data_IF_033755078111
#
_entry.id   IF_033755078111
#
_cell.length_a   1.000
_cell.length_b   1.000
_cell.length_c   1.000
_cell.angle_alpha   90.00
_cell.angle_beta   90.00
_cell.angle_gamma   90.00
#
_symmetry.space_group_name_H-M   'P 1'
#
loop_
_entity.id
_entity.type
_entity.pdbx_description
1 polymer ?
#
# COMPACT_ATOMS: atom_id res chain seq x y z
N UNK A 1 -10.79 6.84 21.84
CA UNK A 1 -11.35 7.60 23.82
C UNK A 1 -12.18 8.58 23.56
N UNK A 2 -14.03 8.89 24.03
CA UNK A 2 -14.53 9.76 23.99
C UNK A 2 -13.37 11.66 24.21
N UNK A 3 -13.08 12.10 23.79
CA UNK A 3 -12.51 13.31 24.59
C UNK A 3 -11.32 13.33 24.35
N UNK A 4 -10.40 12.17 23.91
CA UNK A 4 -9.43 12.40 23.31
C UNK A 4 -9.37 12.97 21.98
N UNK A 5 -7.54 13.06 21.47
CA UNK A 5 -6.63 14.03 20.36
C UNK A 5 -7.80 13.44 19.17
N UNK A 6 -7.89 13.63 18.46
CA UNK A 6 -8.36 13.05 17.03
C UNK A 6 -7.52 11.95 16.08
N UNK A 7 -7.26 10.52 16.42
CA UNK A 7 -6.92 10.15 16.11
C UNK A 7 -6.60 9.68 14.25
N UNK A 8 -5.03 10.28 13.98
CA UNK A 8 -5.27 10.11 12.22
C UNK A 8 -5.03 8.89 11.72
N UNK A 9 -5.36 8.55 10.76
CA UNK A 9 -4.42 7.56 10.11
C UNK A 9 -2.98 7.63 9.38
N UNK A 10 -2.26 6.85 9.73
CA UNK A 10 -0.38 7.45 8.89
C UNK A 10 0.27 6.13 9.56
N UNK A 11 1.59 6.08 8.86
CA UNK A 11 2.23 5.00 9.09
C UNK A 11 3.68 5.90 10.04
N UNK A 12 4.75 5.20 10.86
CA UNK A 12 5.83 5.23 11.48
C UNK A 12 6.13 4.14 12.30
N UNK A 13 7.45 3.93 11.72
CA UNK A 13 8.58 2.44 12.09
C UNK A 13 7.96 1.59 11.85
N UNK A 14 7.09 0.88 10.86
CA UNK A 14 6.32 0.00 10.25
C UNK A 14 4.95 -0.37 10.66
N UNK A 15 5.21 0.57 11.74
CA UNK A 15 3.22 0.44 12.71
C UNK A 15 2.21 1.33 11.60
N UNK A 16 1.29 0.92 11.01
CA UNK A 16 0.00 1.96 10.68
C UNK A 16 -0.73 1.83 11.67
N UNK A 17 -1.62 3.15 11.86
CA UNK A 17 -2.24 3.66 13.09
C UNK A 17 -3.58 4.00 11.57
N UNK A 18 -4.50 3.33 12.07
CA UNK A 18 -5.84 3.59 11.45
C UNK A 18 -7.18 4.25 12.30
N UNK A 19 -7.92 5.39 11.67
CA UNK A 19 -8.96 5.78 12.69
C UNK A 19 -10.59 4.58 12.32
N UNK A 20 -10.34 4.19 13.95
CA UNK A 20 -11.32 3.53 13.84
C UNK A 20 -12.92 3.83 12.98
N UNK A 21 -13.05 5.74 13.39
CA UNK A 21 -14.30 6.31 12.46
C UNK A 21 -14.37 6.52 11.37
N UNK A 22 -13.40 5.68 10.20
CA UNK A 22 -13.32 5.62 9.12
C UNK A 22 -13.85 3.77 8.64
N UNK A 23 -13.64 3.25 9.60
CA UNK A 23 -15.38 2.15 9.01
C UNK A 23 -16.18 2.56 9.12
N UNK A 24 -16.87 3.31 9.41
CA UNK A 24 -18.20 4.29 9.21
C UNK A 24 -18.45 5.23 7.34
N UNK A 25 -19.01 4.70 6.81
CA UNK A 25 -19.67 4.90 5.54
C UNK A 25 -20.14 6.32 5.84
N UNK A 26 -20.78 6.80 6.53
CA UNK A 26 -21.15 8.14 6.57
C UNK A 26 -19.66 9.06 7.05
N UNK A 27 -19.00 8.29 7.52
CA UNK A 27 -18.19 9.80 8.05
C UNK A 27 -16.86 9.49 6.77
N UNK A 28 -17.23 8.48 6.13
CA UNK A 28 -15.96 8.78 5.07
C UNK A 28 -16.29 9.21 3.83
N UNK A 29 -18.02 9.47 3.47
CA UNK A 29 -18.55 9.47 2.38
C UNK A 29 -18.05 11.43 3.37
N UNK A 30 -18.36 11.82 4.73
CA UNK A 30 -18.26 13.20 4.61
C UNK A 30 -16.43 13.87 4.60
N UNK A 31 -15.98 12.55 4.64
CA UNK A 31 -14.59 13.11 4.61
C UNK A 31 -13.88 13.09 3.39
N UNK A 32 -14.64 12.27 2.26
CA UNK A 32 -14.20 12.52 0.95
C UNK A 32 -14.87 13.91 0.36
N UNK A 33 -15.98 14.29 0.83
CA UNK A 33 -16.59 15.41 0.25
C UNK A 33 -15.82 16.61 1.00
N UNK A 34 -15.55 16.85 2.07
CA UNK A 34 -14.61 17.57 2.57
C UNK A 34 -13.46 18.05 1.93
N UNK A 35 -12.53 17.05 1.47
CA UNK A 35 -10.91 16.55 1.26
C UNK A 35 -11.13 16.79 -0.66
N UNK A 36 -12.45 16.41 -1.55
CA UNK A 36 -12.49 16.64 -2.53
C UNK A 36 -11.88 15.68 -3.31
N UNK A 37 -11.97 14.73 -2.28
CA UNK A 37 -11.03 13.51 -3.10
C UNK A 37 -12.33 12.03 -3.37
N UNK A 38 -11.60 11.62 -5.25
CA UNK A 38 -12.79 11.29 -5.67
C UNK A 38 -12.78 9.40 -5.33
N UNK A 39 -12.15 9.39 -4.58
CA UNK A 39 -11.49 7.77 -4.17
C UNK A 39 -11.21 7.79 -2.67
N UNK A 40 -12.27 7.44 -1.59
CA UNK A 40 -11.54 6.98 -0.37
C UNK A 40 -11.87 5.89 0.27
N UNK A 41 -10.94 4.87 0.35
CA UNK A 41 -11.89 3.22 1.21
C UNK A 41 -10.80 3.27 2.22
N UNK A 42 -10.78 1.85 2.99
CA UNK A 42 -10.22 1.24 3.97
C UNK A 42 -9.50 1.10 3.03
N UNK A 43 -9.09 0.12 2.20
CA UNK A 43 -8.18 -0.48 1.41
C UNK A 43 -6.99 0.26 0.77
N UNK A 44 -7.55 0.95 -0.01
CA UNK A 44 -6.67 2.10 -0.39
C UNK A 44 -5.70 3.24 0.52
N UNK A 45 -6.18 3.31 1.42
CA UNK A 45 -5.62 4.04 2.91
C UNK A 45 -4.47 2.89 3.35
N UNK A 46 -4.90 1.52 3.90
CA UNK A 46 -4.13 1.02 4.20
C UNK A 46 -2.83 0.74 2.73
N UNK A 47 -3.29 0.71 1.46
CA UNK A 47 -2.20 0.27 0.49
C UNK A 47 -0.82 1.66 0.77
N UNK A 48 -2.06 3.13 0.44
CA UNK A 48 -0.95 4.40 0.95
C UNK A 48 -0.56 4.29 1.89
N UNK A 49 -0.88 3.77 3.11
CA UNK A 49 0.40 3.67 4.23
C UNK A 49 1.18 2.71 4.00
N UNK A 50 1.21 1.65 3.89
CA UNK A 50 2.03 0.50 3.34
C UNK A 50 3.12 1.07 2.57
N UNK A 51 2.48 2.24 1.23
CA UNK A 51 3.66 2.48 0.35
C UNK A 51 4.57 3.20 1.25
N UNK A 52 4.49 3.92 2.29
CA UNK A 52 5.60 5.06 2.93
C UNK A 52 6.93 3.78 3.99
N UNK A 53 5.89 2.48 4.38
CA UNK A 53 6.66 1.55 4.96
C UNK A 53 8.16 1.25 4.13
N UNK A 54 6.77 0.44 2.43
CA UNK A 54 7.75 0.09 1.33
C UNK A 54 8.87 1.02 0.95
N UNK A 55 9.00 2.10 0.78
CA UNK A 55 9.81 3.41 0.43
C UNK A 55 11.07 3.25 1.59
N UNK A 56 11.04 2.92 2.60
CA UNK A 56 12.01 3.36 3.58
C UNK A 56 12.79 1.71 2.94
N UNK A 57 12.07 0.44 3.23
CA UNK A 57 12.63 -0.79 2.32
C UNK A 57 13.05 -0.99 1.08
N UNK A 58 12.55 0.02 0.04
CA UNK A 58 12.71 -0.16 -1.28
C UNK A 58 13.91 0.68 -2.09
N UNK A 59 13.59 2.16 -0.97
CA UNK A 59 13.99 3.28 -1.85
C UNK A 59 15.07 3.53 -0.96
N UNK A 60 14.58 4.00 0.36
CA UNK A 60 15.87 4.13 1.10
C UNK A 60 17.18 3.29 1.62
N UNK A 61 16.41 1.98 1.90
CA UNK A 61 17.10 1.09 2.13
C UNK A 61 17.96 0.01 1.40
N UNK A 62 17.14 0.13 0.04
CA UNK A 62 17.36 -0.13 -1.08
C UNK A 62 18.25 0.14 -2.60
N UNK A 63 18.82 1.62 -1.60
CA UNK A 63 19.92 2.19 -2.30
C UNK A 63 19.47 3.00 -3.82
N UNK A 64 18.02 3.28 -3.45
CA UNK A 64 17.29 3.61 -5.13
C UNK A 64 17.09 5.02 -4.79
N UNK A 65 17.69 5.96 -3.93
CA UNK A 65 17.20 7.44 -3.69
C UNK A 65 17.51 8.18 -5.11
N UNK A 66 18.71 8.43 -5.62
CA UNK A 66 18.94 8.67 -6.49
C UNK A 66 17.73 8.59 -7.59
N UNK A 67 17.54 7.54 -8.19
CA UNK A 67 16.68 7.34 -8.97
C UNK A 67 14.68 7.94 -8.58
N UNK A 68 14.84 7.61 -6.98
CA UNK A 68 13.45 8.01 -6.71
C UNK A 68 13.23 9.30 -7.13
N UNK A 69 14.30 10.45 -6.14
CA UNK A 69 14.22 12.16 -6.58
C UNK A 69 14.44 12.39 -8.46
N UNK A 70 14.84 11.90 -8.85
CA UNK A 70 14.60 11.84 -10.31
C UNK A 70 13.37 11.77 -11.10
N UNK A 71 12.40 10.45 -10.47
CA UNK A 71 11.48 10.36 -10.78
C UNK A 71 10.02 10.67 -9.85
N UNK A 72 10.08 11.44 -8.79
CA UNK A 72 9.25 11.55 -7.94
C UNK A 72 9.69 12.89 -7.49
N UNK A 73 10.53 13.62 -7.13
CA UNK A 73 11.54 15.01 -6.83
C UNK A 73 11.90 14.63 -5.77
N UNK A 74 12.56 15.92 -4.98
CA UNK A 74 13.19 15.56 -3.64
C UNK A 74 12.31 15.52 -2.15
N UNK A 75 12.39 14.13 -1.70
CA UNK A 75 11.81 14.01 -0.36
C UNK A 75 12.46 15.04 0.90
N UNK A 76 13.18 15.30 0.70
CA UNK A 76 13.91 16.31 1.91
C UNK A 76 13.08 17.66 1.80
N UNK A 77 12.52 18.05 1.24
CA UNK A 77 11.16 19.37 1.57
C UNK A 77 10.84 19.09 2.81
N UNK A 78 10.53 20.34 3.27
CA UNK A 78 9.65 20.98 4.40
C UNK A 78 8.18 19.89 4.25
N UNK A 79 8.19 18.90 4.80
CA UNK A 79 6.95 17.60 4.70
C UNK A 79 5.98 18.86 5.26
N UNK A 80 6.05 19.54 6.48
CA UNK A 80 4.54 20.03 7.15
C UNK A 80 4.01 21.37 6.11
N UNK A 81 5.25 22.24 5.51
CA UNK A 81 4.98 23.67 4.94
C UNK A 81 4.24 23.11 3.12
N UNK A 82 5.08 21.78 2.66
CA UNK A 82 4.72 21.06 1.50
C UNK A 82 2.84 20.99 1.81
N UNK A 83 2.06 20.54 2.45
CA UNK A 83 0.93 19.69 3.22
C UNK A 83 0.19 21.13 3.36
N UNK A 84 0.29 22.20 4.43
CA UNK A 84 0.09 23.47 4.49
C UNK A 84 0.03 23.89 3.02
N UNK A 85 0.67 23.85 1.99
CA UNK A 85 0.68 24.86 0.63
C UNK A 85 -0.41 24.30 0.18
N UNK A 86 -0.37 23.08 0.11
CA UNK A 86 -1.21 22.34 -0.84
C UNK A 86 -2.94 22.21 -0.15
N UNK A 87 -2.84 22.30 0.78
CA UNK A 87 -4.51 22.05 1.78
C UNK A 87 -4.33 23.88 1.22
N UNK A 88 -3.73 24.94 1.36
CA UNK A 88 -4.06 26.24 1.47
C UNK A 88 -4.64 26.62 -0.16
N UNK A 89 -3.82 25.82 -1.42
CA UNK A 89 -3.94 25.86 -2.30
C UNK A 89 -5.38 25.42 -2.94
N UNK A 90 -6.02 24.71 -2.22
CA UNK A 90 -7.35 23.77 -2.70
C UNK A 90 -7.53 22.84 -3.73
N UNK A 91 -8.00 22.72 -4.54
CA UNK A 91 -7.94 21.64 -5.51
C UNK A 91 -8.61 22.35 -6.59
N UNK A 92 -8.80 23.31 -6.65
CA UNK A 92 -9.60 24.41 -8.16
C UNK A 92 -8.57 24.36 -8.80
N UNK A 93 -7.30 23.34 -9.32
CA UNK A 93 -6.68 23.19 -10.53
C UNK A 93 -6.45 21.60 -10.69
N UNK A 94 -6.95 21.26 -12.34
CA UNK A 94 -6.13 19.52 -12.81
C UNK A 94 -4.85 20.01 -13.21
N UNK A 95 -4.00 21.11 -12.28
CA UNK A 95 -2.66 20.98 -13.04
C UNK A 95 -1.47 19.78 -11.97
N UNK A 96 -2.35 18.91 -11.46
CA UNK A 96 -1.49 17.61 -11.04
C UNK A 96 -1.74 16.42 -11.80
N UNK A 97 -3.01 16.42 -12.87
CA UNK A 97 -3.34 15.30 -13.57
C UNK A 97 -2.58 15.08 -14.94
N UNK A 98 -1.75 15.73 -14.75
CA UNK A 98 -0.57 15.55 -16.53
C UNK A 98 0.51 14.46 -15.48
N UNK A 99 1.11 15.08 -13.88
CA UNK A 99 2.11 14.36 -13.19
C UNK A 99 1.58 13.70 -12.18
N UNK A 100 0.67 13.44 -12.27
CA UNK A 100 -0.09 12.63 -10.64
C UNK A 100 -0.70 11.83 -10.56
N UNK A 101 -1.43 10.83 -9.84
CA UNK A 101 -2.31 9.89 -10.11
C UNK A 101 -3.43 10.63 -9.56
N UNK A 102 -3.28 11.31 -8.12
CA UNK A 102 -4.22 12.07 -7.44
C UNK A 102 -3.75 13.19 -6.90
N UNK A 103 -4.83 14.02 -6.52
CA UNK A 103 -4.48 15.69 -6.36
C UNK A 103 -3.70 15.78 -5.01
N UNK A 104 -3.89 14.39 -3.80
CA UNK A 104 -3.08 14.64 -3.14
C UNK A 104 -1.18 14.00 -3.37
N UNK A 105 -1.17 13.55 -4.55
CA UNK A 105 0.31 12.81 -4.86
C UNK A 105 0.92 14.24 -5.25
N UNK A 106 0.38 15.48 -5.60
CA UNK A 106 1.01 16.78 -5.58
C UNK A 106 1.59 17.65 -4.60
N UNK A 107 1.13 16.85 -3.19
CA UNK A 107 1.48 17.41 -2.32
C UNK A 107 2.92 17.21 -1.48
N UNK A 108 3.47 16.15 -2.38
CA UNK A 108 4.98 16.16 -1.35
C UNK A 108 5.56 14.48 -2.24
N UNK A 109 6.98 14.53 -2.76
CA UNK A 109 7.27 13.08 -3.24
C UNK A 109 7.22 12.15 -2.28
N UNK A 110 7.05 11.87 -1.04
CA UNK A 110 6.70 11.02 -0.59
C UNK A 110 5.41 10.55 -0.74
N UNK A 111 4.49 11.63 -0.10
CA UNK A 111 2.78 11.56 -0.73
C UNK A 111 2.67 10.60 -2.25
N UNK A 112 3.46 11.23 -2.99
CA UNK A 112 3.30 10.67 -4.76
C UNK A 112 4.01 9.56 -4.67
N UNK A 113 4.78 9.23 -3.98
CA UNK A 113 5.03 7.77 -4.08
C UNK A 113 4.06 6.66 -3.21
N UNK A 114 3.57 7.16 -1.99
CA UNK A 114 2.47 6.49 -1.53
C UNK A 114 1.39 6.09 -2.42
N UNK A 115 0.77 7.43 -2.93
CA UNK A 115 -0.58 7.15 -4.07
C UNK A 115 0.02 6.30 -5.22
N UNK A 116 0.94 6.25 -5.53
CA UNK A 116 1.82 5.25 -7.03
C UNK A 116 1.73 4.12 -6.07
N UNK A 117 2.25 3.66 -5.04
CA UNK A 117 2.06 2.52 -4.39
C UNK A 117 1.10 1.67 -4.16
N UNK A 118 -0.23 2.45 -3.81
CA UNK A 118 -1.79 2.06 -3.72
C UNK A 118 -2.05 1.75 -4.67
N UNK A 119 -1.57 2.67 -6.31
CA UNK A 119 -2.41 2.48 -7.23
C UNK A 119 -1.65 1.30 -8.15
N UNK A 120 -0.62 1.07 -7.92
CA UNK A 120 -0.18 -0.07 -8.09
C UNK A 120 -0.66 -1.37 -7.95
N UNK A 121 -1.02 -1.28 -6.13
CA UNK A 121 -1.53 -2.63 -5.84
C UNK A 121 -2.63 -3.06 -6.27
N UNK A 122 -4.27 -1.34 -6.28
CA UNK A 122 -4.81 -1.68 -7.04
C UNK A 122 -4.97 -2.34 -8.34
N UNK A 123 -3.81 -1.98 -9.23
CA UNK A 123 -3.93 -2.84 -10.49
C UNK A 123 -3.72 -3.78 -10.50
N UNK A 124 -2.53 -4.48 -9.08
CA UNK A 124 -1.97 -5.69 -9.55
C UNK A 124 -3.73 -6.52 -9.01
N UNK A 125 -4.32 -6.21 -8.21
CA UNK A 125 -5.80 -6.66 -7.62
C UNK A 125 -7.11 -7.11 -8.64
N UNK A 126 -6.94 -6.05 -9.64
CA UNK A 126 -8.19 -5.77 -10.65
C UNK A 126 -7.41 -6.90 -11.85
N UNK A 127 -6.58 -7.30 -12.02
CA UNK A 127 -5.61 -7.81 -13.08
C UNK A 127 -5.73 -9.10 -12.80
N UNK A 128 -5.43 -9.50 -11.36
CA UNK A 128 -5.59 -10.94 -10.62
C UNK A 128 -6.86 -11.66 -10.40
N UNK A 129 -7.63 -10.59 -9.82
CA UNK A 129 -9.34 -10.26 -10.09
C UNK A 129 -9.89 -11.25 -11.35
N UNK A 130 -9.46 -10.60 -12.14
CA UNK A 130 -10.35 -10.74 -13.62
C UNK A 130 -9.88 -11.99 -14.25
N UNK A 131 -8.56 -11.83 -13.69
CA UNK A 131 -7.61 -13.64 -14.49
C UNK A 131 -8.61 -14.43 -13.72
N UNK A 132 -9.13 -14.60 -12.45
CA UNK A 132 -9.65 -15.89 -12.20
C UNK A 132 -10.78 -15.85 -12.56
N UNK A 133 -11.39 -14.45 -12.91
CA UNK A 133 -12.78 -15.03 -13.58
C UNK A 133 -12.67 -15.31 -15.28
N UNK A 134 -11.51 -15.74 -15.81
CA UNK A 134 -11.31 -15.94 -17.18
C UNK A 134 -11.91 -14.22 -18.00
N UNK A 135 -11.73 -12.70 -17.57
CA UNK A 135 -12.84 -12.09 -18.40
C UNK A 135 -12.29 -11.84 -19.45
N UNK A 136 -13.24 -11.70 -20.33
CA UNK A 136 -12.85 -11.13 -21.65
C UNK A 136 -13.48 -9.75 -21.53
N UNK A 137 -13.28 -8.49 -22.88
CA UNK A 137 -13.29 -7.24 -22.45
C UNK A 137 -13.41 -7.06 -24.05
N UNK A 138 -14.60 -6.44 -24.70
CA UNK A 138 -14.31 -5.91 -25.90
C UNK A 138 -15.09 -4.44 -25.90
N UNK A 139 -14.21 -3.67 -26.29
CA UNK A 139 -14.46 -2.03 -25.99
C UNK A 139 -14.62 -1.56 -27.31
N UNK A 140 -15.36 -0.70 -27.44
CA UNK A 140 -15.49 0.28 -28.94
C UNK A 140 -14.76 0.88 -29.13
N UNK A 141 -13.98 0.89 -30.60
CA UNK A 141 -12.69 1.39 -30.34
C UNK A 141 -12.91 1.84 -32.31
N UNK A 142 -12.42 2.84 -32.34
CA UNK A 142 -12.72 3.83 -33.59
C UNK A 142 -11.97 3.67 -34.99
N UNK A 143 -11.19 2.16 -34.43
CA UNK A 143 -11.08 1.45 -35.82
C UNK A 143 -11.87 -0.18 -35.97
N UNK A 144 -12.34 0.04 -35.07
CA UNK A 144 -12.78 -1.31 -34.87
C UNK A 144 -13.38 -1.69 -32.86
N UNK A 145 -14.12 -3.20 -32.61
CA UNK A 145 -13.58 -3.54 -31.59
C UNK A 145 -12.37 -4.19 -31.03
N UNK A 146 -12.21 -3.56 -29.80
CA UNK A 146 -10.97 -4.28 -29.48
C UNK A 146 -11.04 -5.36 -28.91
N UNK A 147 -10.71 -6.58 -28.91
CA UNK A 147 -10.93 -7.48 -27.37
C UNK A 147 -9.80 -7.43 -26.67
N UNK A 148 -9.99 -7.56 -25.25
CA UNK A 148 -8.55 -7.65 -24.32
C UNK A 148 -9.07 -8.68 -23.26
N UNK A 149 -8.05 -9.81 -23.71
CA UNK A 149 -8.39 -10.63 -22.59
C UNK A 149 -7.50 -10.70 -20.93
N UNK A 150 -8.43 -11.07 -19.73
CA UNK A 150 -7.96 -10.92 -18.64
C UNK A 150 -6.58 -11.50 -18.45
N UNK A 151 -5.61 -10.80 -17.98
CA UNK A 151 -3.59 -11.14 -17.73
C UNK A 151 -3.61 -11.57 -15.92
N UNK A 152 -3.06 -13.09 -15.74
CA UNK A 152 -2.64 -13.03 -14.95
C UNK A 152 -1.03 -12.41 -14.34
N UNK A 153 -1.11 -11.65 -13.64
CA UNK A 153 0.01 -11.08 -13.23
C UNK A 153 1.37 -11.47 -12.54
N UNK A 154 1.23 -12.64 -11.95
CA UNK A 154 1.65 -13.66 -11.19
C UNK A 154 1.74 -15.04 -11.83
N UNK A 155 1.53 -15.00 -13.34
CA UNK A 155 1.44 -15.50 -14.44
C UNK A 155 3.40 -16.54 -14.29
N UNK A 156 3.16 -17.05 -15.39
CA UNK A 156 4.73 -18.09 -15.59
C UNK A 156 5.29 -18.18 -17.09
N UNK A 157 5.67 -17.60 -17.51
CA UNK A 157 6.44 -16.10 -17.32
C UNK A 157 5.81 -15.18 -17.12
N UNK A 158 5.96 -14.16 -16.15
CA UNK A 158 5.11 -13.02 -15.71
C UNK A 158 5.31 -11.81 -17.03
N UNK A 159 4.30 -11.27 -16.99
CA UNK A 159 3.63 -10.50 -18.16
C UNK A 159 4.64 -8.99 -17.57
N UNK A 160 4.92 -8.55 -19.55
CA UNK A 160 5.98 -6.74 -18.82
C UNK A 160 4.13 -6.29 -18.68
N UNK A 161 5.10 -4.99 -17.85
CA UNK A 161 4.30 -3.73 -17.43
C UNK A 161 3.42 -3.00 -18.49
N UNK A 162 3.96 -3.20 -19.68
CA UNK A 162 3.09 -2.55 -20.75
C UNK A 162 1.76 -3.37 -21.28
N UNK A 163 2.09 -4.92 -20.95
CA UNK A 163 0.77 -5.64 -21.46
C UNK A 163 -0.19 -5.60 -19.94
N UNK A 164 -0.10 -5.30 -18.93
CA UNK A 164 -1.06 -5.20 -17.46
C UNK A 164 -1.52 -3.95 -18.23
N UNK A 165 -0.72 -3.30 -17.97
CA UNK A 165 -1.57 -1.85 -18.85
C UNK A 165 -2.65 -1.55 -19.84
N UNK A 166 -2.10 -2.65 -20.86
CA UNK A 166 -3.23 -2.72 -21.89
C UNK A 166 -4.04 -3.58 -21.56
N UNK A 167 -4.13 -3.99 -20.83
CA UNK A 167 -5.61 -5.25 -20.16
C UNK A 167 -6.38 -4.41 -18.86
N UNK A 168 -5.89 -3.59 -18.04
CA UNK A 168 -6.18 -2.57 -17.17
C UNK A 168 -7.15 -1.41 -17.59
N UNK A 169 -6.71 -1.01 -18.81
CA UNK A 169 -7.54 -0.09 -19.47
C UNK A 169 -8.94 -0.61 -19.80
N UNK A 170 -9.33 -1.28 -21.19
CA UNK A 170 -10.33 -1.43 -21.02
C UNK A 170 -11.39 -2.36 -19.92
N UNK A 171 -10.63 -3.12 -19.09
CA UNK A 171 -11.07 -3.56 -17.45
C UNK A 171 -11.89 -2.58 -16.96
N UNK A 172 -10.66 -1.64 -16.81
CA UNK A 172 -11.44 -0.22 -15.50
C UNK A 172 -12.37 0.47 -16.45
N UNK A 173 -12.46 0.75 -17.49
CA UNK A 173 -13.30 0.93 -18.56
C UNK A 173 -15.05 0.52 -18.23
N UNK A 174 -15.11 -0.84 -18.37
CA UNK A 174 -15.86 -1.57 -18.08
C UNK A 174 -16.61 -1.49 -16.77
N UNK A 175 -15.50 -1.87 -15.85
CA UNK A 175 -16.10 -1.61 -14.48
C UNK A 175 -16.72 -0.27 -14.16
N UNK A 176 -16.63 1.07 -14.41
CA UNK A 176 -16.77 1.82 -14.33
C UNK A 176 -18.18 2.08 -15.07
N UNK A 177 -18.32 1.52 -16.24
CA UNK A 177 -19.29 1.78 -16.92
C UNK A 177 -20.77 0.99 -16.37
N UNK A 178 -20.09 -0.54 -15.70
CA UNK A 178 -20.98 -1.17 -14.51
C UNK A 178 -21.40 -0.49 -13.58
N UNK A 179 -20.82 0.47 -12.79
CA UNK A 179 -21.07 0.90 -11.56
C UNK A 179 -22.02 2.05 -11.95
N UNK A 180 -21.53 2.64 -12.90
CA UNK A 180 -22.82 3.91 -13.27
C UNK A 180 -23.54 3.39 -14.20
N UNK A 181 -24.26 2.14 -14.43
CA UNK A 181 -24.90 1.51 -14.82
C UNK A 181 -26.10 1.10 -13.68
N UNK A 182 -25.11 0.96 -12.19
CA UNK A 182 -26.29 0.95 -11.27
C UNK A 182 -26.79 1.90 -10.07
N UNK A 183 -26.01 3.20 -10.59
CA UNK A 183 -25.99 4.72 -10.24
C UNK A 183 -25.28 4.67 -9.25
N UNK A 184 -24.13 4.24 -9.53
CA UNK A 184 -22.43 4.26 -8.46
C UNK A 184 -22.05 5.24 -8.77
N UNK A 185 -20.94 5.74 -7.83
CA UNK A 185 -19.87 6.49 -8.79
C UNK A 185 -18.52 5.20 -9.32
N UNK A 186 -17.62 5.85 -10.05
CA UNK A 186 -16.78 5.23 -10.90
C UNK A 186 -15.97 4.33 -9.84
N UNK A 187 -15.83 3.15 -9.86
CA UNK A 187 -15.17 2.50 -9.07
C UNK A 187 -13.70 3.00 -9.07
N UNK A 188 -12.99 3.04 -10.32
CA UNK A 188 -11.75 3.23 -10.41
C UNK A 188 -11.99 4.60 -11.15
N UNK A 189 -11.72 6.04 -10.74
CA UNK A 189 -12.14 6.95 -11.63
C UNK A 189 -10.58 7.87 -11.57
N UNK A 190 -9.68 7.47 -12.27
CA UNK A 190 -8.45 7.78 -12.28
C UNK A 190 -8.07 7.57 -13.47
N UNK A 191 -7.55 8.69 -14.22
CA UNK A 191 -6.57 8.77 -15.45
C UNK A 191 -5.54 8.91 -15.24
N UNK A 192 -4.79 7.73 -16.35
CA UNK A 192 -3.23 7.34 -16.07
C UNK A 192 -2.77 8.24 -17.11
N UNK A 193 -2.14 9.07 -16.82
CA UNK A 193 -1.41 10.37 -18.00
C UNK A 193 0.14 9.39 -17.91
N UNK A 194 1.16 9.67 -19.00
CA UNK A 194 2.22 9.31 -19.51
C UNK A 194 3.42 9.27 -18.31
N UNK A 195 2.92 10.03 -17.68
CA UNK A 195 3.93 10.25 -16.23
C UNK A 195 3.55 9.58 -15.00
N UNK A 196 2.27 9.35 -15.01
CA UNK A 196 2.32 8.43 -13.89
C UNK A 196 2.05 7.18 -13.70
N UNK A 197 2.07 6.49 -15.59
CA UNK A 197 2.24 5.37 -15.85
C UNK A 197 3.96 5.22 -15.91
N UNK A 198 4.65 5.96 -16.03
CA UNK A 198 6.23 6.13 -15.47
C UNK A 198 6.57 5.58 -14.45
N UNK A 199 6.11 6.48 -13.34
CA UNK A 199 6.62 6.33 -11.87
C UNK A 199 5.37 4.90 -11.54
N UNK A 200 4.05 3.75 -12.05
CA UNK A 200 3.74 2.83 -11.71
C UNK A 200 4.91 1.81 -12.23
N UNK A 201 5.31 1.83 -13.89
CA UNK A 201 6.65 1.34 -14.18
C UNK A 201 7.43 1.44 -13.04
N UNK A 202 7.98 2.20 -12.57
CA UNK A 202 9.52 2.17 -11.52
C UNK A 202 8.96 1.79 -10.13
N UNK A 203 7.18 1.71 -9.94
CA UNK A 203 7.24 0.64 -8.39
C UNK A 203 6.99 -0.70 -9.23
N UNK A 204 6.93 -0.88 -9.89
CA UNK A 204 6.55 -2.56 -10.60
C UNK A 204 7.99 -3.18 -10.90
N UNK A 205 9.23 -1.96 -11.31
CA UNK A 205 10.07 -2.84 -11.32
C UNK A 205 10.69 -2.85 -10.08
N UNK A 206 11.23 -1.69 -9.51
CA UNK A 206 11.66 -2.28 -8.07
C UNK A 206 10.67 -3.53 -6.88
N UNK A 207 9.46 -3.73 -7.23
CA UNK A 207 8.90 -4.72 -6.89
C UNK A 207 9.81 -5.83 -6.96
N UNK A 208 9.52 -6.48 -8.82
CA UNK A 208 10.11 -7.80 -9.42
C UNK A 208 11.72 -7.59 -9.11
N UNK A 209 12.43 -6.70 -9.14
CA UNK A 209 13.97 -6.68 -8.35
C UNK A 209 13.62 -7.25 -7.00
N UNK A 210 13.02 -6.41 -6.23
CA UNK A 210 13.01 -6.81 -4.99
C UNK A 210 12.76 -8.33 -4.77
N UNK A 211 11.70 -8.59 -5.54
CA UNK A 211 10.90 -10.59 -5.18
C UNK A 211 12.43 -11.42 -5.57
N UNK A 212 13.18 -10.82 -7.04
CA UNK A 212 14.24 -11.63 -7.62
C UNK A 212 15.31 -11.99 -6.80
N UNK A 213 15.77 -11.04 -5.59
CA UNK A 213 16.69 -11.10 -4.51
C UNK A 213 16.23 -12.10 -3.44
N UNK A 214 17.37 -13.36 -3.54
CA UNK A 214 17.52 -14.37 -2.54
C UNK A 214 17.25 -13.80 -0.99
N UNK A 215 15.81 -14.01 -0.03
CA UNK A 215 15.16 -14.08 0.70
C UNK A 215 16.59 -13.58 1.66
N UNK A 216 16.55 -12.86 3.01
CA UNK A 216 18.25 -13.08 3.44
C UNK A 216 17.72 -14.30 4.61
N UNK A 217 19.15 -14.37 4.40
CA UNK A 217 19.36 -16.23 5.16
C UNK A 217 18.62 -15.41 7.13
N UNK A 218 17.98 -16.31 7.35
CA UNK A 218 17.01 -15.95 8.54
C UNK A 218 18.34 -15.64 9.28
N UNK A 219 18.70 -14.59 10.27
CA UNK A 219 19.61 -14.81 11.38
C UNK A 219 19.34 -15.98 12.45
N UNK A 220 19.93 -17.51 12.86
CA UNK A 220 19.44 -17.85 13.72
C UNK A 220 18.74 -17.31 15.08
N UNK A 221 17.39 -17.97 15.16
CA UNK A 221 16.63 -17.25 16.39
C UNK A 221 17.24 -17.58 17.75
N UNK A 222 17.27 -16.60 18.42
CA UNK A 222 18.19 -16.21 19.46
C UNK A 222 18.11 -17.46 20.59
N UNK A 223 18.98 -18.37 20.93
CA UNK A 223 18.59 -19.25 21.63
C UNK A 223 17.54 -19.16 22.55
N UNK A 224 16.89 -19.06 23.21
CA UNK A 224 15.94 -19.01 24.44
C UNK A 224 16.82 -19.20 25.53
N UNK A 225 17.15 -18.69 26.54
CA UNK A 225 17.96 -18.88 27.90
C UNK A 225 17.57 -19.94 28.47
N UNK A 226 18.76 -20.70 28.96
CA UNK A 226 18.32 -22.34 29.31
C UNK A 226 17.73 -21.64 31.16
N UNK A 227 16.92 -22.92 31.04
CA UNK A 227 15.90 -22.82 32.29
C UNK A 227 16.76 -22.66 33.34
N UNK A 228 16.40 -22.01 34.33
CA UNK A 228 16.98 -21.87 35.58
C UNK A 228 17.72 -23.11 36.44
N UNK A 229 18.51 -23.63 36.79
CA UNK A 229 19.23 -25.07 37.51
C UNK A 229 18.37 -25.65 38.41
N UNK A 230 16.82 -26.31 38.72
CA UNK A 230 16.82 -27.02 39.84
C UNK A 230 17.32 -26.42 41.32
N UNK A 231 16.66 -26.19 42.33
CA UNK A 231 17.40 -25.86 43.30
C UNK A 231 17.75 -27.14 44.07
N UNK A 232 19.43 -27.31 44.19
CA UNK A 232 19.66 -28.72 45.11
C UNK A 232 19.26 -28.85 46.13
N UNK A 233 18.14 -30.02 46.22
CA UNK A 233 17.31 -30.70 47.53
C UNK A 233 18.63 -30.16 48.89
N UNK A 234 17.97 -29.89 49.51
CA UNK A 234 18.75 -29.56 51.24
C UNK A 234 18.82 -31.19 52.05
N UNK A 235 19.57 -31.38 51.81
CA UNK A 235 19.93 -33.05 52.59
C UNK A 235 19.34 -32.89 53.99
N UNK A 236 18.16 -33.28 54.22
CA UNK A 236 17.84 -33.26 55.91
C UNK A 236 18.45 -34.26 56.48
N UNK A 237 19.33 -33.73 57.05
CA UNK A 237 19.75 -34.92 58.88
C UNK A 237 19.09 -35.17 59.44
N UNK A 238 18.93 -36.12 59.58
CA UNK A 238 17.85 -36.91 60.20
C UNK A 238 18.99 -37.33 61.53
N UNK A 239 18.47 -36.51 62.70
CA UNK A 239 19.24 -37.02 64.17
C UNK A 239 18.08 -38.20 64.78
N UNK A 240 19.00 -39.19 64.87
CA UNK A 240 18.79 -40.16 65.63
C UNK A 240 18.37 -39.79 67.12
N UNK A 241 16.52 -40.05 67.51
CA UNK A 241 17.18 -39.69 68.97
C UNK A 241 16.91 -41.19 69.89
N UNK A 242 17.78 -41.69 70.11
CA UNK A 242 18.12 -43.32 71.07
C UNK A 242 17.08 -42.97 72.02
N UNK A 243 16.06 -43.59 72.47
CA UNK A 243 15.04 -43.24 73.73
C UNK A 243 15.22 -44.49 74.56
N UNK A 244 16.50 -44.85 75.45
CA UNK A 244 16.09 -45.65 76.31
C UNK A 244 15.28 -45.57 77.38
N UNK A 245 14.46 -46.80 77.74
CA UNK A 245 13.82 -47.07 78.85
C UNK A 245 13.74 -46.11 80.00
N UNK A 246 12.45 -46.29 80.59
CA UNK A 246 11.76 -47.25 82.12
C UNK A 246 10.27 -46.60 81.88
#
# INVERSE_FOLDING_TARGET
>A
VPGGPPVLTGHNNGTITRNVAEADDDERARRRIALGEPYRTLIGHLRHESGHFYWDQLVRDGGRLDDFRQMFGDERQDYAAALEAHYAKGNDGNDWADHHVSAYAAAHPWEDWAETWAHYLHMIDLLETSASYAAEVTVPGIYGPQRSSAIDPFASPAPDFQSMVQHLVPLTLLLNSLTRSLGQPDAYPFALASAVLAKLRFVHDMVREAAARPAPVAAPAPVPPAPPAAPQGVKKNSKSANKDRR
#
